data_IF_467136676035
#
_entry.id   IF_467136676035
#
_cell.length_a   1.000
_cell.length_b   1.000
_cell.length_c   1.000
_cell.angle_alpha   90.00
_cell.angle_beta   90.00
_cell.angle_gamma   90.00
#
_symmetry.space_group_name_H-M   'P 1'
#
loop_
_entity.id
_entity.type
_entity.pdbx_description
1 polymer ?
#
# COMPACT_ATOMS: atom_id res chain seq x y z
N UNK A 1 -17.44 10.20 2.36
CA UNK A 1 -16.00 9.90 1.95
C UNK A 1 -15.56 9.17 1.34
N UNK A 2 -14.99 9.01 0.35
CA UNK A 2 -14.39 7.78 -0.43
C UNK A 2 -12.67 7.63 -0.54
N UNK A 3 -12.45 6.59 -0.11
CA UNK A 3 -11.12 6.24 0.08
C UNK A 3 -10.65 4.86 -0.52
N UNK A 4 -9.30 4.91 -1.78
CA UNK A 4 -8.35 3.93 -2.13
C UNK A 4 -8.03 3.50 -0.97
N UNK A 5 -8.17 1.52 -0.64
CA UNK A 5 -7.80 0.90 0.36
C UNK A 5 -7.16 0.01 -0.46
N UNK A 6 -5.55 0.38 -0.27
CA UNK A 6 -4.70 -0.73 -0.73
C UNK A 6 -4.05 -1.91 0.10
N UNK A 7 -4.32 -3.09 0.11
CA UNK A 7 -4.13 -4.22 0.87
C UNK A 7 -4.14 -5.50 0.55
N UNK A 8 -3.84 -6.34 1.04
CA UNK A 8 -3.69 -7.87 0.77
C UNK A 8 -5.13 -8.30 0.39
N UNK A 9 -5.78 -7.73 -0.29
CA UNK A 9 -7.48 -8.25 -0.12
C UNK A 9 -8.05 -9.48 -0.41
N UNK A 10 -6.59 -10.16 -1.90
CA UNK A 10 -6.47 -11.78 -2.36
C UNK A 10 -6.09 -12.75 -1.32
N UNK A 11 -5.66 -12.12 -0.29
CA UNK A 11 -4.54 -13.22 0.63
C UNK A 11 -5.62 -14.08 1.25
N UNK A 12 -5.19 -15.43 1.16
CA UNK A 12 -5.80 -16.33 2.33
C UNK A 12 -5.71 -16.64 3.61
N UNK A 13 -4.28 -15.47 3.84
CA UNK A 13 -3.69 -15.08 5.48
C UNK A 13 -5.23 -14.67 6.56
N UNK A 14 -5.65 -15.42 7.31
CA UNK A 14 -6.62 -14.55 7.76
C UNK A 14 -6.43 -13.28 8.75
N UNK A 15 -5.03 -13.35 9.30
CA UNK A 15 -4.25 -12.13 9.70
C UNK A 15 -4.60 -10.47 9.01
N UNK A 16 -4.61 -10.96 7.68
CA UNK A 16 -4.64 -9.61 6.59
C UNK A 16 -6.31 -9.30 6.34
N UNK A 17 -6.95 -10.31 6.75
CA UNK A 17 -8.47 -10.02 6.51
C UNK A 17 -8.75 -9.38 7.94
N UNK A 18 -8.22 -9.68 8.82
CA UNK A 18 -8.64 -8.91 10.58
C UNK A 18 -7.74 -7.95 10.28
N UNK A 19 -6.80 -7.49 9.87
CA UNK A 19 -5.77 -6.02 9.53
C UNK A 19 -6.98 -4.97 8.89
N UNK A 20 -7.52 -5.82 7.48
CA UNK A 20 -8.24 -4.74 6.62
C UNK A 20 -9.06 -4.47 7.25
N UNK A 21 -10.43 -5.26 7.82
CA UNK A 21 -11.37 -5.34 8.59
C UNK A 21 -11.99 -4.36 9.56
N UNK A 22 -10.69 -4.46 10.32
CA UNK A 22 -10.75 -3.76 11.84
C UNK A 22 -9.81 -2.20 10.94
N UNK A 23 -9.43 -1.93 10.26
CA UNK A 23 -8.73 -0.12 9.99
C UNK A 23 -10.20 -0.02 9.63
N UNK A 24 -11.23 -0.65 8.24
CA UNK A 24 -11.85 -0.38 7.34
C UNK A 24 -13.27 0.00 8.58
N UNK A 25 -13.60 -1.08 9.30
CA UNK A 25 -14.79 -0.41 10.78
C UNK A 25 -14.15 0.22 11.33
N UNK A 26 -12.62 0.26 12.02
CA UNK A 26 -12.46 1.21 13.25
C UNK A 26 -12.62 2.46 12.81
N UNK A 27 -12.05 2.73 11.58
CA UNK A 27 -12.27 4.08 11.06
C UNK A 27 -13.59 5.17 11.02
N UNK A 28 -14.51 4.05 10.34
CA UNK A 28 -16.10 4.75 10.34
C UNK A 28 -16.47 4.64 11.52
N UNK A 29 -16.23 3.43 12.55
CA UNK A 29 -16.78 4.11 13.96
C UNK A 29 -15.95 5.36 14.21
N UNK A 30 -14.68 5.48 14.05
CA UNK A 30 -13.81 6.87 14.82
C UNK A 30 -14.24 8.50 14.78
N UNK A 31 -14.42 8.25 13.29
CA UNK A 31 -15.09 9.74 12.31
C UNK A 31 -16.40 9.62 12.41
N UNK A 32 -17.26 8.46 13.01
CA UNK A 32 -18.59 8.59 12.64
C UNK A 32 -19.00 9.11 11.16
N UNK A 33 -18.66 8.19 10.26
CA UNK A 33 -19.16 8.52 8.78
C UNK A 33 -18.81 6.94 7.71
N UNK A 34 -19.97 7.31 7.22
CA UNK A 34 -19.72 5.58 6.47
C UNK A 34 -18.91 6.36 5.90
N UNK A 35 -17.96 5.58 5.05
CA UNK A 35 -16.12 5.69 4.26
C UNK A 35 -17.08 4.36 2.89
N UNK A 36 -17.05 5.08 1.19
CA UNK A 36 -17.15 4.29 0.65
C UNK A 36 -15.77 3.84 -0.41
N UNK A 37 -15.54 2.76 0.46
CA UNK A 37 -14.02 1.53 0.23
C UNK A 37 -13.65 1.27 -1.29
N UNK A 38 -12.68 1.83 -1.61
CA UNK A 38 -12.05 1.24 -3.25
C UNK A 38 -11.01 0.48 -2.69
N UNK A 39 -11.62 -1.29 -2.69
CA UNK A 39 -10.59 -1.73 -2.02
C UNK A 39 -9.67 -1.84 -3.10
N UNK A 40 -8.20 -1.66 -3.35
CA UNK A 40 -7.10 -2.26 -4.30
C UNK A 40 -6.36 -3.60 -3.90
N UNK A 41 -6.26 -4.46 -4.61
CA UNK A 41 -5.50 -5.92 -4.50
C UNK A 41 -4.03 -5.81 -4.15
N UNK A 42 -3.48 -4.97 -3.58
CA UNK A 42 -1.71 -4.83 -3.26
C UNK A 42 -1.21 -6.52 -3.94
N UNK A 43 -1.78 -7.77 -3.60
CA UNK A 43 -1.22 -8.63 -4.11
C UNK A 43 -1.17 -8.96 -5.53
N UNK A 44 -1.70 -8.07 -6.41
CA UNK A 44 -2.14 -7.80 -8.03
C UNK A 44 -0.79 -7.23 -8.57
N UNK A 45 -0.44 -6.30 -7.73
CA UNK A 45 0.96 -5.38 -8.21
C UNK A 45 2.05 -6.46 -7.52
N UNK A 46 2.13 -7.13 -6.37
CA UNK A 46 3.18 -7.55 -6.07
C UNK A 46 3.27 -8.67 -7.01
N UNK A 47 2.34 -9.26 -8.08
CA UNK A 47 2.77 -10.71 -8.63
C UNK A 47 2.46 -10.69 -10.25
N UNK A 48 2.74 -8.53 -10.19
CA UNK A 48 2.68 -8.16 -11.74
C UNK A 48 2.03 -8.24 -12.80
N UNK A 49 0.46 -8.59 -12.48
CA UNK A 49 -0.90 -8.44 -12.68
C UNK A 49 -1.66 -7.17 -13.05
N UNK A 50 -0.68 -6.37 -11.97
CA UNK A 50 -1.07 -4.53 -12.39
C UNK A 50 0.46 -4.17 -11.98
N UNK A 51 0.28 -2.98 -12.62
CA UNK A 51 1.47 -1.85 -12.05
C UNK A 51 1.05 -0.39 -11.31
N UNK A 52 2.08 0.00 -10.44
CA UNK A 52 1.78 1.37 -10.11
C UNK A 52 2.36 2.49 -11.21
N UNK A 53 1.26 2.63 -12.28
CA UNK A 53 0.97 3.69 -12.99
C UNK A 53 0.45 4.89 -13.38
N UNK A 54 0.36 5.05 -14.19
CA UNK A 54 -0.79 6.40 -14.55
C UNK A 54 -2.39 6.25 -14.05
N UNK A 55 -2.70 4.97 -14.06
CA UNK A 55 -4.30 4.76 -14.30
C UNK A 55 -4.17 4.43 -12.01
N UNK A 56 -3.07 3.94 -11.36
CA UNK A 56 -3.32 3.59 -10.48
C UNK A 56 -3.35 5.18 -9.58
N UNK A 57 -2.53 6.44 -10.13
CA UNK A 57 -2.50 7.51 -9.97
C UNK A 57 -3.59 8.40 -9.91
N UNK A 58 -4.61 8.51 -11.14
CA UNK A 58 -5.63 8.30 -11.35
C UNK A 58 -6.49 8.25 -10.77
N UNK A 59 -6.48 7.01 -9.69
CA UNK A 59 -7.51 6.15 -9.29
C UNK A 59 -7.42 7.06 -7.91
N UNK A 60 -6.27 7.38 -7.34
CA UNK A 60 -6.37 7.95 -6.16
C UNK A 60 -6.29 9.46 -6.26
N UNK A 61 -6.38 9.96 -7.76
CA UNK A 61 -6.90 11.35 -7.81
C UNK A 61 -8.31 11.48 -7.81
N UNK A 62 -9.21 10.76 -8.20
CA UNK A 62 -10.48 10.75 -7.91
C UNK A 62 -11.15 9.68 -6.75
N UNK A 63 -10.64 9.84 -6.03
CA UNK A 63 -10.90 9.44 -4.46
C UNK A 63 -11.14 10.98 -3.70
N UNK A 64 -11.09 10.78 -2.04
CA UNK A 64 -10.20 11.60 -1.08
C UNK A 64 -8.89 11.14 -0.51
N UNK A 65 -8.64 10.39 -1.14
CA UNK A 65 -6.98 9.64 -0.75
C UNK A 65 -6.87 8.22 -0.42
N UNK A 66 -6.01 7.91 -0.71
CA UNK A 66 -5.26 6.20 -0.41
C UNK A 66 -4.79 6.40 1.63
N UNK A 67 -5.34 4.80 1.36
CA UNK A 67 -4.46 4.26 2.77
C UNK A 67 -3.78 2.99 2.28
N UNK A 68 -2.51 2.96 2.61
CA UNK A 68 -1.39 1.61 2.36
C UNK A 68 -2.07 1.17 3.51
N UNK A 69 -2.20 -0.56 3.73
CA UNK A 69 -2.40 -0.93 5.10
C UNK A 69 -2.09 -2.44 4.50
N UNK A 70 -1.12 -3.27 5.03
CA UNK A 70 -0.77 -4.22 4.53
C UNK A 70 0.33 -5.09 5.23
N UNK A 71 0.58 -6.54 5.15
CA UNK A 71 1.39 -7.24 5.65
C UNK A 71 2.61 -7.34 4.54
N UNK A 72 3.51 -7.64 5.42
CA UNK A 72 4.91 -7.51 4.40
C UNK A 72 5.63 -6.60 3.67
N UNK A 73 4.94 -5.39 3.64
CA UNK A 73 5.30 -3.94 3.11
C UNK A 73 6.82 -3.91 2.86
N UNK A 74 7.52 -3.98 3.79
CA UNK A 74 8.95 -4.09 3.88
C UNK A 74 9.20 -5.52 3.90
N UNK A 75 9.79 -5.75 2.71
CA UNK A 75 10.33 -7.28 2.27
C UNK A 75 11.89 -7.81 1.58
N UNK A 76 12.56 -6.79 1.69
CA UNK A 76 13.43 -6.80 0.91
C UNK A 76 13.63 -7.99 -0.69
N UNK A 77 12.64 -8.05 -0.92
CA UNK A 77 12.34 -8.69 -2.21
C UNK A 77 13.32 -8.10 -3.91
N UNK A 78 14.15 -8.44 -4.19
CA UNK A 78 14.52 -8.38 -5.79
C UNK A 78 13.91 -7.50 -6.80
N UNK A 79 12.64 -8.24 -6.75
CA UNK A 79 11.07 -7.33 -7.71
C UNK A 79 11.17 -6.00 -6.65
N UNK A 80 11.46 -5.65 -5.48
CA UNK A 80 11.03 -4.42 -5.46
C UNK A 80 12.42 -3.29 -5.21
N UNK A 81 12.57 -2.90 -6.96
CA UNK A 81 14.07 -2.19 -6.97
C UNK A 81 13.77 -0.59 -6.86
N UNK A 82 12.64 -0.34 -7.41
CA UNK A 82 12.13 1.37 -7.38
C UNK A 82 12.31 1.80 -6.06
N UNK A 83 11.55 1.08 -4.87
CA UNK A 83 11.14 1.61 -3.79
C UNK A 83 11.84 0.98 -2.65
N UNK A 84 12.45 -0.52 -2.78
CA UNK A 84 12.66 -1.13 -1.45
C UNK A 84 11.34 -1.71 -0.95
N UNK A 85 10.05 -1.48 -1.20
CA UNK A 85 8.83 -1.77 -0.72
C UNK A 85 8.16 -2.21 -1.35
N UNK A 86 7.06 -3.51 -1.16
CA UNK A 86 6.15 -3.41 -2.00
C UNK A 86 5.13 -2.36 -2.54
N UNK A 87 5.45 -0.90 -1.85
CA UNK A 87 4.67 -0.38 -2.81
C UNK A 87 5.67 0.66 -3.95
N UNK A 88 5.46 -0.53 -5.21
CA UNK A 88 6.76 -0.11 -6.07
C UNK A 88 6.15 1.75 -6.68
N UNK A 89 5.74 2.54 -6.40
CA UNK A 89 5.38 3.43 -7.42
C UNK A 89 6.76 4.26 -7.93
N UNK A 90 7.03 4.18 -9.33
CA UNK A 90 8.10 5.28 -9.43
C UNK A 90 8.10 6.46 -9.46
N UNK A 91 9.07 6.88 -9.34
CA UNK A 91 9.60 8.00 -8.97
C UNK A 91 8.77 9.54 -9.36
N UNK A 92 8.70 9.48 -10.63
CA UNK A 92 8.16 9.86 -11.31
C UNK A 92 6.39 10.03 -11.53
N UNK A 93 5.89 9.26 -10.67
CA UNK A 93 4.49 9.33 -10.22
C UNK A 93 4.44 10.25 -9.30
N UNK A 94 4.79 10.14 -8.11
CA UNK A 94 5.04 10.74 -7.20
C UNK A 94 4.43 12.33 -6.98
N UNK A 95 4.73 13.24 -7.91
CA UNK A 95 4.69 14.36 -7.55
C UNK A 95 3.37 14.43 -8.55
N UNK A 96 2.44 13.50 -9.03
CA UNK A 96 1.02 13.21 -9.47
C UNK A 96 0.15 12.83 -8.72
N UNK A 97 0.10 12.25 -7.82
CA UNK A 97 -0.39 12.15 -6.70
C UNK A 97 -1.27 13.34 -5.94
N UNK A 98 -2.05 14.13 -5.83
CA UNK A 98 -2.83 15.32 -5.21
C UNK A 98 -3.30 15.18 -4.04
N UNK A 99 -3.75 13.93 -3.77
CA UNK A 99 -4.50 13.48 -2.71
C UNK A 99 -3.61 13.24 -1.22
N UNK A 100 -3.94 12.97 -0.41
CA UNK A 100 -3.07 12.49 0.51
C UNK A 100 -3.11 10.46 0.60
N UNK A 101 -1.49 10.46 0.74
CA UNK A 101 -1.01 9.30 0.70
C UNK A 101 -0.91 9.12 2.36
N UNK A 102 -1.61 7.84 2.86
CA UNK A 102 -1.66 7.55 4.12
C UNK A 102 -0.67 6.03 4.58
N UNK A 103 0.36 5.94 5.14
CA UNK A 103 0.65 4.33 5.29
C UNK A 103 0.20 4.15 6.75
N UNK A 104 -0.21 3.21 6.90
CA UNK A 104 -1.23 2.71 8.13
C UNK A 104 -0.89 1.11 8.41
N UNK A 105 -0.91 0.65 9.87
CA UNK A 105 -0.50 -0.52 10.40
C UNK A 105 0.37 -1.50 8.82
N UNK A 106 1.88 -1.24 9.02
CA UNK A 106 2.68 -1.94 7.78
C UNK A 106 3.49 -2.98 8.76
N UNK A 107 3.84 -3.66 7.99
CA UNK A 107 5.03 -4.55 8.74
C UNK A 107 6.13 -4.99 7.88
N UNK A 108 7.11 -5.15 8.75
CA UNK A 108 8.25 -5.84 7.76
C UNK A 108 8.83 -7.16 8.01
N UNK A 109 9.46 -7.63 6.78
CA UNK A 109 10.24 -9.17 7.14
C UNK A 109 11.42 -9.11 6.60
N UNK A 110 12.08 -9.55 7.75
CA UNK A 110 13.82 -9.36 7.63
C UNK A 110 14.17 -10.51 6.94
N UNK A 111 14.28 -11.26 5.69
CA UNK A 111 14.70 -12.71 5.41
C UNK A 111 16.74 -12.46 5.77
N UNK A 112 16.99 -14.22 5.75
CA UNK A 112 18.58 -13.96 6.22
C UNK A 112 19.13 -13.87 4.83
N UNK A 113 20.35 -13.27 4.79
CA UNK A 113 20.73 -13.08 3.60
C UNK A 113 20.29 -11.96 2.36
N UNK A 114 19.02 -11.21 2.83
CA UNK A 114 18.41 -10.50 1.52
C UNK A 114 19.03 -9.09 1.76
N UNK A 115 19.56 -8.49 0.20
CA UNK A 115 19.89 -7.30 -0.19
C UNK A 115 18.93 -6.16 -0.20
N UNK A 116 19.00 -4.69 1.17
CA UNK A 116 18.11 -4.00 0.70
C UNK A 116 18.93 -2.97 -0.13
N UNK A 117 18.18 -2.67 -1.24
CA UNK A 117 18.51 -1.60 -2.37
C UNK A 117 18.42 -0.23 -1.49
N UNK A 118 18.94 0.62 -2.00
CA UNK A 118 19.30 2.07 -1.56
C UNK A 118 19.44 1.84 -0.14
N UNK A 119 19.96 1.04 0.45
CA UNK A 119 20.36 1.49 1.88
C UNK A 119 21.32 2.84 2.34
N UNK A 120 22.32 3.23 0.99
CA UNK A 120 23.46 3.84 0.87
C UNK A 120 22.08 4.97 0.84
N UNK A 121 21.30 5.18 0.08
CA UNK A 121 19.98 6.87 0.23
C UNK A 121 19.50 7.10 1.22
N UNK A 122 19.18 6.03 2.72
CA UNK A 122 18.67 6.31 3.78
C UNK A 122 19.37 7.60 4.57
N UNK A 123 19.21 8.59 4.82
CA UNK A 123 19.68 9.88 5.33
C UNK A 123 19.89 9.40 7.08
N UNK A 124 20.78 9.41 7.57
CA UNK A 124 20.70 9.37 8.62
C UNK A 124 20.06 10.91 9.89
#
# INVERSE_FOLDING_TARGET
MKLVHLANFNSTNVGNGALIHGLEKTMEEDFSISIDWKREPWDDYTFGLRDFDQDFVDKINQSDGLIVGGAVTFNGRDYNDRTGTRFELPFQYWNKIKKPVVFYGLSYRCWKGQEYHHLDKLKR
#
